data_IF_286829495330
#
_entry.id   IF_286829495330
#
_cell.length_a   1.000
_cell.length_b   1.000
_cell.length_c   1.000
_cell.angle_alpha   90.00
_cell.angle_beta   90.00
_cell.angle_gamma   90.00
#
_symmetry.space_group_name_H-M   'P 1'
#
loop_
_entity.id
_entity.type
_entity.pdbx_description
1 polymer ?
#
# COMPACT_ATOMS: atom_id res chain seq x y z
N UNK A 1 -18.68 6.19 21.55
CA UNK A 1 -19.36 6.70 21.20
C UNK A 1 -18.40 7.01 19.11
N UNK A 2 -18.90 6.05 18.59
CA UNK A 2 -17.57 6.14 17.13
C UNK A 2 -18.42 7.12 16.12
N UNK A 3 -17.45 8.26 16.29
CA UNK A 3 -17.49 9.77 15.16
C UNK A 3 -17.80 9.03 14.02
N UNK A 4 -18.80 8.86 13.44
CA UNK A 4 -18.66 8.46 11.06
C UNK A 4 -18.64 9.72 10.98
N UNK A 5 -17.68 10.37 10.12
CA UNK A 5 -17.27 11.68 9.15
C UNK A 5 -18.36 10.58 7.90
N UNK A 6 -19.07 11.23 7.39
CA UNK A 6 -19.47 11.18 6.44
C UNK A 6 -19.27 11.74 5.09
N UNK A 7 -18.55 11.26 4.41
CA UNK A 7 -17.70 11.63 2.65
C UNK A 7 -18.98 11.60 2.06
N UNK A 8 -18.94 12.49 1.14
CA UNK A 8 -19.91 12.08 -0.52
C UNK A 8 -20.11 10.77 -0.97
N UNK A 9 -19.11 9.83 -0.42
CA UNK A 9 -18.98 8.15 -1.17
C UNK A 9 -19.65 7.48 0.15
N UNK A 10 -19.77 7.57 0.94
CA UNK A 10 -19.96 7.04 2.24
C UNK A 10 -19.39 6.66 3.56
N UNK A 11 -19.88 6.61 4.65
CA UNK A 11 -19.55 6.38 5.91
C UNK A 11 -17.80 6.23 6.11
N UNK A 12 -17.02 6.95 6.15
CA UNK A 12 -15.44 6.88 6.57
C UNK A 12 -15.84 6.77 8.18
N UNK A 13 -14.85 5.52 8.69
CA UNK A 13 -15.13 5.38 9.81
C UNK A 13 -13.69 5.20 10.28
N UNK A 14 -13.67 6.55 11.27
CA UNK A 14 -12.30 6.83 12.01
C UNK A 14 -12.29 6.10 13.32
N UNK A 15 -12.35 4.76 13.15
CA UNK A 15 -12.17 4.21 15.00
C UNK A 15 -10.76 4.28 15.19
N UNK A 16 -10.49 4.32 16.24
CA UNK A 16 -9.07 4.60 17.37
C UNK A 16 -9.43 3.12 17.45
N UNK A 17 -9.78 2.20 17.83
CA UNK A 17 -10.30 1.02 18.60
C UNK A 17 -10.23 -0.22 17.45
N UNK A 18 -9.41 -0.02 16.30
CA UNK A 18 -9.58 -1.69 15.23
C UNK A 18 -10.06 -2.53 16.38
N UNK A 19 -9.00 -2.58 17.43
CA UNK A 19 -9.56 -4.61 18.21
C UNK A 19 -10.95 -5.03 18.29
N UNK A 20 -11.43 -4.01 18.40
CA UNK A 20 -12.67 -4.07 18.73
C UNK A 20 -13.88 -4.75 17.89
N UNK A 21 -12.74 -4.74 16.43
CA UNK A 21 -13.55 -5.37 15.13
C UNK A 21 -13.19 -6.93 15.49
N UNK A 22 -11.96 -7.22 16.07
CA UNK A 22 -11.09 -8.87 15.98
C UNK A 22 -11.44 -9.17 17.47
N UNK A 23 -12.81 -8.82 18.51
CA UNK A 23 -12.55 -9.24 19.23
C UNK A 23 -12.74 -10.88 20.04
N UNK A 24 -12.64 -11.66 18.62
CA UNK A 24 -12.45 -13.38 18.47
C UNK A 24 -10.35 -13.61 19.39
N UNK A 25 -9.65 -12.31 18.33
CA UNK A 25 -8.12 -12.20 18.49
C UNK A 25 -7.69 -12.41 20.03
N UNK A 26 -8.89 -10.82 20.31
CA UNK A 26 -8.37 -10.54 21.94
C UNK A 26 -8.58 -11.84 22.79
N UNK A 27 -9.40 -12.13 23.07
CA UNK A 27 -10.62 -13.10 23.50
C UNK A 27 -9.29 -14.74 23.84
N UNK A 28 -9.14 -14.89 22.58
CA UNK A 28 -7.90 -16.11 22.28
C UNK A 28 -6.73 -15.34 23.21
N UNK A 29 -6.10 -14.38 22.43
CA UNK A 29 -4.75 -13.90 23.21
C UNK A 29 -5.13 -13.81 24.74
N UNK A 30 -5.82 -13.50 25.50
CA UNK A 30 -6.28 -13.05 26.71
C UNK A 30 -6.70 -14.66 27.37
N UNK A 31 -6.88 -15.41 26.77
CA UNK A 31 -6.74 -17.25 27.05
C UNK A 31 -5.83 -17.56 26.79
N UNK A 32 -4.48 -17.02 26.75
CA UNK A 32 -3.37 -18.00 26.76
C UNK A 32 -2.87 -18.81 24.68
N UNK A 33 -4.09 -18.43 24.01
CA UNK A 33 -3.67 -18.55 22.99
C UNK A 33 -2.80 -18.49 22.38
N UNK A 34 -2.09 -18.97 21.10
CA UNK A 34 -1.21 -18.57 20.28
C UNK A 34 -2.28 -18.48 18.82
N UNK A 35 -1.88 -16.91 18.81
CA UNK A 35 -2.84 -16.46 17.50
C UNK A 35 -1.59 -15.60 16.66
N UNK A 36 -2.21 -15.50 15.49
CA UNK A 36 -1.66 -14.90 14.36
C UNK A 36 -2.09 -13.51 14.56
N UNK A 37 -1.03 -12.16 14.38
CA UNK A 37 -1.70 -11.05 13.89
C UNK A 37 -2.73 -10.76 12.89
N UNK A 38 -3.47 -9.62 12.87
CA UNK A 38 -4.52 -9.68 12.04
C UNK A 38 -4.16 -9.20 10.70
N UNK A 39 -2.97 -8.40 10.76
CA UNK A 39 -2.51 -7.51 9.60
C UNK A 39 -1.11 -7.63 9.46
N UNK A 40 -0.46 -8.17 8.72
CA UNK A 40 0.72 -7.61 8.35
C UNK A 40 1.54 -6.22 7.84
N UNK A 41 2.30 -5.70 7.86
CA UNK A 41 3.04 -4.78 7.02
C UNK A 41 4.69 -5.11 6.48
N UNK A 42 4.27 -5.02 5.11
CA UNK A 42 5.47 -5.77 4.24
C UNK A 42 6.16 -4.72 3.01
N UNK A 43 6.95 -4.99 2.49
CA UNK A 43 7.85 -4.42 1.42
C UNK A 43 7.88 -5.52 0.45
N UNK A 44 7.10 -6.02 -1.01
CA UNK A 44 8.00 -6.88 -1.64
C UNK A 44 9.13 -6.70 -2.54
N UNK A 45 10.08 -5.41 -2.30
CA UNK A 45 11.21 -4.78 -2.71
C UNK A 45 11.88 -4.05 -2.01
N UNK A 46 13.31 -4.03 -1.60
CA UNK A 46 14.01 -2.63 -1.29
C UNK A 46 13.96 -1.63 -2.63
N UNK A 47 13.84 -1.71 -3.85
CA UNK A 47 14.22 -0.97 -4.51
C UNK A 47 13.55 -0.02 -4.98
N UNK A 48 13.83 1.47 -4.71
CA UNK A 48 12.77 2.40 -5.34
C UNK A 48 13.48 3.12 -6.14
N UNK A 49 12.72 4.11 -6.62
CA UNK A 49 13.66 5.46 -7.59
C UNK A 49 13.54 6.63 -6.85
N UNK A 50 12.57 6.99 -5.83
CA UNK A 50 12.83 8.18 -5.04
C UNK A 50 13.91 8.20 -4.29
N UNK A 51 14.03 9.77 -3.38
CA UNK A 51 15.20 9.20 -2.41
C UNK A 51 14.65 10.57 -1.44
N UNK A 52 13.62 10.31 -0.88
CA UNK A 52 12.59 11.19 0.01
C UNK A 52 13.42 11.72 1.20
N UNK A 53 13.70 12.90 1.12
CA UNK A 53 14.63 13.53 2.64
C UNK A 53 13.82 12.86 3.98
N UNK A 54 12.39 12.38 4.10
CA UNK A 54 12.18 11.78 4.94
C UNK A 54 12.22 10.46 5.64
N UNK A 55 12.19 9.55 4.36
CA UNK A 55 12.07 7.83 4.20
C UNK A 55 13.55 7.86 5.37
N UNK A 56 13.24 6.61 6.37
CA UNK A 56 13.52 5.90 7.45
C UNK A 56 14.13 5.03 6.91
N UNK A 57 13.71 4.65 5.58
CA UNK A 57 14.22 3.61 5.14
C UNK A 57 15.75 3.15 4.68
N UNK A 58 15.79 4.90 3.87
CA UNK A 58 17.35 5.61 3.55
C UNK A 58 18.51 5.89 4.44
N UNK A 59 17.64 5.70 5.58
CA UNK A 59 18.71 5.93 7.07
C UNK A 59 19.00 4.88 7.99
N UNK A 60 18.69 3.51 6.89
CA UNK A 60 19.41 2.22 7.44
C UNK A 60 20.60 1.86 6.88
N UNK A 61 21.78 1.14 7.48
CA UNK A 61 22.83 1.09 6.83
C UNK A 61 22.56 -0.12 5.69
N UNK A 62 21.81 -0.80 5.48
CA UNK A 62 21.79 -1.82 4.09
C UNK A 62 21.29 -1.13 3.13
N UNK A 63 21.68 -1.16 2.01
CA UNK A 63 21.53 -0.58 0.68
C UNK A 63 21.49 -1.75 -0.12
N UNK A 64 21.23 -2.74 0.34
CA UNK A 64 20.83 -4.00 -0.35
C UNK A 64 19.62 -3.76 -0.99
N UNK A 65 19.76 -4.01 -2.56
CA UNK A 65 18.02 -3.44 -3.36
C UNK A 65 18.08 -5.27 -3.58
N UNK A 66 16.86 -5.89 -2.55
CA UNK A 66 16.42 -7.25 -2.08
C UNK A 66 14.90 -7.32 -2.54
N UNK A 67 14.69 -8.02 -3.27
CA UNK A 67 13.66 -8.41 -3.93
C UNK A 67 12.70 -9.60 -3.66
N UNK A 68 11.75 -10.15 -3.08
CA UNK A 68 11.05 -11.48 -2.84
C UNK A 68 10.46 -12.29 -4.22
N UNK A 69 10.86 -12.76 -4.61
CA UNK A 69 10.75 -13.88 -5.91
C UNK A 69 9.35 -14.14 -5.79
N UNK A 70 8.62 -13.70 -6.94
CA UNK A 70 7.19 -14.22 -6.93
C UNK A 70 6.62 -15.49 -6.59
N UNK A 71 7.08 -17.03 -6.75
CA UNK A 71 6.73 -18.08 -5.93
C UNK A 71 7.15 -17.98 -4.50
N UNK A 72 7.96 -17.75 -3.84
CA UNK A 72 8.05 -17.06 -2.72
C UNK A 72 7.03 -16.27 -2.12
N UNK A 73 6.52 -15.19 -2.84
CA UNK A 73 5.68 -14.22 -2.52
C UNK A 73 4.11 -14.86 -2.30
N UNK A 74 4.34 -15.55 -3.57
CA UNK A 74 2.95 -16.36 -3.52
C UNK A 74 3.06 -17.52 -1.91
N UNK A 75 4.07 -18.35 -1.56
CA UNK A 75 3.49 -19.21 -1.16
C UNK A 75 3.71 -18.40 0.39
N UNK A 76 4.30 -17.52 0.85
CA UNK A 76 3.97 -16.82 2.48
C UNK A 76 2.43 -16.48 2.00
N UNK A 77 2.12 -16.03 0.87
CA UNK A 77 0.68 -15.20 1.04
C UNK A 77 -0.66 -16.89 1.35
N UNK A 78 -0.01 -18.08 0.75
CA UNK A 78 -0.62 -19.49 1.35
C UNK A 78 -0.37 -19.42 3.03
N UNK A 79 0.62 -19.23 3.09
CA UNK A 79 1.09 -19.34 5.04
C UNK A 79 0.35 -18.38 5.81
N UNK A 80 0.20 -16.95 5.30
CA UNK A 80 -0.10 -16.01 5.77
C UNK A 80 -1.86 -16.31 5.70
N UNK A 81 -2.94 -17.17 4.74
CA UNK A 81 -4.02 -17.64 4.73
C UNK A 81 -4.30 -18.40 5.76
N UNK A 82 -3.42 -19.62 5.62
CA UNK A 82 -3.49 -20.92 6.46
C UNK A 82 -3.65 -20.23 7.96
N UNK A 83 -2.78 -19.76 8.76
CA UNK A 83 -2.49 -19.26 9.94
C UNK A 83 -3.92 -17.95 9.94
N UNK A 84 -4.35 -17.40 8.67
CA UNK A 84 -5.67 -16.36 9.48
C UNK A 84 -5.22 -14.91 9.87
N UNK A 85 -4.03 -14.46 8.73
CA UNK A 85 -3.83 -13.23 8.54
C UNK A 85 -4.64 -12.51 7.70
N UNK A 86 -5.44 -11.39 7.72
CA UNK A 86 -6.81 -10.88 7.09
C UNK A 86 -6.36 -9.58 6.07
N UNK A 87 -5.18 -9.25 6.48
CA UNK A 87 -4.86 -8.07 5.48
C UNK A 87 -3.16 -7.99 5.13
N UNK A 88 -2.72 -7.51 3.87
CA UNK A 88 -1.55 -6.94 4.27
C UNK A 88 -1.31 -5.51 3.52
N UNK A 89 -0.67 -4.47 4.33
CA UNK A 89 -0.18 -3.40 4.00
C UNK A 89 1.46 -3.36 3.52
N UNK A 90 1.02 -3.26 2.02
CA UNK A 90 2.66 -3.04 1.07
C UNK A 90 3.22 -1.28 1.71
N UNK A 91 3.55 -0.93 2.84
CA UNK A 91 3.79 0.06 3.25
C UNK A 91 4.96 0.63 3.90
N UNK A 92 6.00 -0.36 3.52
CA UNK A 92 7.56 -0.78 4.36
C UNK A 92 8.48 0.02 3.79
N UNK A 93 9.78 -0.85 3.35
CA UNK A 93 10.92 -0.14 2.58
C UNK A 93 10.91 -0.26 1.17
N UNK A 94 11.05 0.53 0.01
CA UNK A 94 11.18 0.77 -1.38
C UNK A 94 9.95 0.92 -1.75
N UNK A 95 9.54 0.86 -3.16
CA UNK A 95 8.35 0.92 -3.91
C UNK A 95 7.98 -0.36 -4.56
N UNK A 96 6.87 -0.72 -4.17
CA UNK A 96 6.52 -2.20 -4.49
C UNK A 96 5.97 -2.30 -5.51
N UNK A 97 5.55 -1.35 -6.12
CA UNK A 97 5.37 -1.20 -7.69
C UNK A 97 6.33 -1.78 -8.75
N UNK A 98 7.53 -1.63 -7.92
CA UNK A 98 8.68 -1.89 -8.78
C UNK A 98 9.01 -3.54 -9.20
N UNK A 99 8.82 -4.18 -7.84
CA UNK A 99 9.10 -5.92 -7.57
C UNK A 99 7.67 -6.53 -9.01
N UNK A 100 8.74 -7.64 -9.22
CA UNK A 100 7.64 -8.50 -10.25
C UNK A 100 6.29 -8.95 -9.73
N UNK A 101 6.64 -9.32 -8.46
CA UNK A 101 5.75 -9.98 -7.47
C UNK A 101 4.76 -9.47 -6.91
N UNK A 102 4.61 -7.97 -7.46
CA UNK A 102 3.70 -6.97 -7.21
C UNK A 102 2.23 -7.25 -7.52
N UNK A 103 1.95 -7.32 -8.74
CA UNK A 103 0.83 -8.10 -9.66
C UNK A 103 -0.11 -9.15 -9.14
N UNK A 104 1.03 -10.25 -9.03
CA UNK A 104 1.00 -11.38 -8.81
C UNK A 104 0.70 -11.53 -7.51
N UNK A 105 0.92 -10.98 -6.36
CA UNK A 105 1.06 -10.84 -5.14
C UNK A 105 -0.88 -10.72 -4.77
N UNK A 106 -0.87 -9.60 -5.41
CA UNK A 106 -2.14 -8.74 -5.24
C UNK A 106 -3.50 -9.49 -5.86
N UNK A 107 -3.00 -10.10 -6.63
CA UNK A 107 -4.27 -11.21 -7.36
C UNK A 107 -4.34 -12.27 -6.56
N UNK A 108 -3.41 -12.75 -6.08
CA UNK A 108 -2.99 -14.08 -5.62
C UNK A 108 -4.12 -13.95 -4.11
N UNK A 109 -3.68 -12.56 -3.21
CA UNK A 109 -4.21 -12.18 -2.02
C UNK A 109 -5.70 -12.09 -2.36
N UNK A 110 -6.37 -11.42 -2.97
CA UNK A 110 -7.68 -11.39 -3.58
C UNK A 110 -7.95 -12.80 -3.63
N UNK A 111 -7.50 -13.60 -4.42
CA UNK A 111 -8.02 -15.39 -4.58
C UNK A 111 -8.23 -16.04 -2.91
N UNK A 112 -7.48 -15.57 -1.72
CA UNK A 112 -7.32 -16.05 -0.43
C UNK A 112 -8.35 -15.21 0.27
N UNK A 113 -9.00 -14.33 -0.03
CA UNK A 113 -9.45 -13.25 0.81
C UNK A 113 -8.75 -12.51 1.56
N UNK A 114 -7.87 -12.09 1.35
CA UNK A 114 -6.80 -11.53 1.81
C UNK A 114 -6.53 -10.28 1.78
N UNK A 115 -6.73 -8.89 1.85
CA UNK A 115 -6.94 -7.49 1.96
C UNK A 115 -6.02 -7.28 2.27
N UNK A 116 -5.52 -5.97 0.41
CA UNK A 116 -4.36 -5.90 0.44
C UNK A 116 -4.18 -4.13 0.55
N UNK A 117 -3.97 -3.49 1.17
CA UNK A 117 -3.61 -2.05 0.92
C UNK A 117 -2.02 -1.77 0.88
N UNK A 118 -2.18 -0.76 -0.36
CA UNK A 118 -0.98 0.03 -1.08
C UNK A 118 -0.19 1.75 -0.72
N UNK A 119 1.10 1.52 -0.49
CA UNK A 119 1.35 2.94 0.00
C UNK A 119 2.23 3.06 -1.45
N UNK A 120 2.27 4.27 -2.33
CA UNK A 120 3.16 4.41 -3.36
C UNK A 120 3.87 5.56 -3.75
N UNK A 121 4.58 5.91 -4.65
CA UNK A 121 5.08 6.97 -4.79
C UNK A 121 4.28 7.82 -6.10
N UNK A 122 3.77 7.06 -6.22
CA UNK A 122 3.09 6.80 -7.63
C UNK A 122 3.59 6.99 -9.10
N UNK A 123 4.49 7.54 -8.97
CA UNK A 123 4.87 7.79 -10.56
C UNK A 123 5.82 6.63 -11.39
N UNK A 124 5.97 5.43 -10.39
CA UNK A 124 6.20 4.11 -10.61
C UNK A 124 5.43 3.68 -11.23
N UNK A 125 3.99 3.41 -10.80
CA UNK A 125 2.88 2.70 -10.95
C UNK A 125 2.35 2.66 -11.94
N UNK A 126 2.87 2.05 -13.29
CA UNK A 126 2.45 2.08 -14.67
C UNK A 126 0.73 1.91 -15.05
N UNK A 127 0.33 2.84 -15.64
CA UNK A 127 -1.40 2.23 -16.00
C UNK A 127 -1.52 1.08 -16.17
N UNK A 128 -0.75 -0.09 -16.48
CA UNK A 128 -1.22 -1.49 -16.77
C UNK A 128 -1.29 -1.93 -15.57
N UNK A 129 -0.23 -1.78 -14.65
CA UNK A 129 -0.16 -2.22 -13.41
C UNK A 129 -1.51 -1.74 -12.37
N UNK A 130 -1.93 -0.03 -12.58
CA UNK A 130 -2.76 0.27 -12.08
C UNK A 130 -4.27 -1.14 -12.35
N UNK A 131 -4.38 -0.98 -13.66
CA UNK A 131 -5.19 -1.78 -14.07
C UNK A 131 -5.61 -3.03 -13.46
N UNK A 132 -4.58 -3.37 -13.75
CA UNK A 132 -4.11 -4.97 -13.06
C UNK A 132 -4.74 -4.85 -11.72
N UNK A 133 -4.46 -4.49 -11.05
CA UNK A 133 -4.28 -4.73 -9.50
C UNK A 133 -5.65 -3.75 -9.01
N UNK A 134 -5.92 -2.25 -9.33
CA UNK A 134 -6.52 -1.20 -8.30
C UNK A 134 -8.17 -2.10 -8.23
N UNK A 135 -8.41 -3.24 -9.20
CA UNK A 135 -9.61 -3.77 -8.54
C UNK A 135 -9.64 -4.57 -7.36
N UNK A 136 -8.53 -5.17 -6.78
CA UNK A 136 -8.27 -6.22 -5.89
C UNK A 136 -7.87 -5.45 -4.73
N UNK A 137 -7.42 -4.31 -4.35
CA UNK A 137 -7.05 -3.19 -3.71
C UNK A 137 -8.33 -2.81 -2.58
N UNK A 138 -8.04 -2.87 -1.32
CA UNK A 138 -8.53 -2.33 -0.32
C UNK A 138 -8.60 -0.71 -0.21
N UNK A 139 -7.54 -0.50 -0.35
CA UNK A 139 -6.84 1.16 0.02
C UNK A 139 -5.44 1.23 -1.08
N UNK A 140 -5.35 2.66 -1.43
CA UNK A 140 -3.88 3.00 -1.73
C UNK A 140 -3.94 4.75 -1.27
N UNK A 141 -2.54 4.43 -1.01
CA UNK A 141 -2.16 5.63 -0.34
C UNK A 141 -0.84 6.57 -1.15
N UNK A 142 -1.29 7.26 -1.92
CA UNK A 142 0.07 8.10 -2.80
C UNK A 142 0.62 8.97 -1.91
N UNK A 143 2.07 9.09 -2.11
CA UNK A 143 3.08 9.84 -1.43
C UNK A 143 3.39 11.13 -2.01
N UNK A 144 2.55 12.61 -1.73
CA UNK A 144 2.70 13.33 -2.38
C UNK A 144 3.07 14.48 -1.41
N UNK A 145 4.45 14.58 -1.40
CA UNK A 145 4.98 15.42 -0.13
C UNK A 145 4.88 16.86 -0.37
N UNK A 146 4.52 17.60 -1.26
CA UNK A 146 4.27 18.87 -2.29
C UNK A 146 3.31 18.97 -3.09
N UNK A 147 2.65 19.90 -3.38
CA UNK A 147 2.03 21.03 -3.97
C UNK A 147 2.38 21.48 -5.07
N UNK A 148 3.97 21.11 -5.39
CA UNK A 148 4.22 21.87 -6.37
C UNK A 148 5.85 21.13 -6.68
N UNK A 149 5.75 21.45 -8.52
CA UNK A 149 6.69 20.20 -9.06
C UNK A 149 8.14 20.72 -8.27
N UNK A 150 8.80 21.68 -8.08
CA UNK A 150 9.90 21.93 -7.80
C UNK A 150 10.20 21.21 -6.27
N UNK A 151 9.18 22.09 -5.24
CA UNK A 151 9.12 21.16 -3.89
C UNK A 151 8.95 20.19 -3.99
N UNK A 152 8.40 19.77 -4.47
CA UNK A 152 8.20 17.86 -5.17
C UNK A 152 9.78 17.38 -5.31
N UNK A 153 10.17 17.48 -6.27
CA UNK A 153 11.52 17.41 -6.47
C UNK A 153 12.54 17.27 -5.77
N UNK A 154 12.45 18.43 -4.79
CA UNK A 154 13.51 18.43 -4.22
C UNK A 154 13.14 17.77 -2.93
N UNK A 155 12.25 17.44 -1.83
CA UNK A 155 11.70 16.70 -0.94
C UNK A 155 11.80 15.34 -1.36
N UNK A 156 11.75 14.64 -2.68
CA UNK A 156 11.49 13.36 -2.95
C UNK A 156 12.53 12.52 -3.88
N UNK A 157 13.50 13.84 -4.44
CA UNK A 157 14.33 13.36 -5.40
C UNK A 157 15.71 14.07 -4.66
N UNK A 158 15.73 15.56 -4.19
CA UNK A 158 16.74 16.02 -4.12
C UNK A 158 17.51 16.69 -4.97
N UNK A 159 16.68 17.33 -6.17
CA UNK A 159 17.13 18.29 -7.43
C UNK A 159 16.09 18.27 -8.41
N UNK A 160 16.10 19.56 -8.42
CA UNK A 160 15.23 20.82 -9.33
C UNK A 160 14.77 19.73 -10.47
N UNK A 161 15.92 18.63 -11.02
CA UNK A 161 16.08 18.24 -12.32
C UNK A 161 14.98 17.12 -13.00
N UNK A 162 14.26 16.92 -11.34
CA UNK A 162 13.19 15.94 -11.32
C UNK A 162 12.18 16.08 -11.08
N UNK A 163 11.52 17.86 -11.90
CA UNK A 163 10.12 18.37 -11.80
C UNK A 163 8.89 17.39 -12.12
N UNK A 164 9.40 17.03 -13.60
CA UNK A 164 8.53 15.98 -14.47
C UNK A 164 8.34 14.93 -13.07
N UNK A 165 8.97 14.47 -13.09
CA UNK A 165 8.16 13.40 -11.56
C UNK A 165 7.15 13.41 -10.98
N UNK A 166 6.87 14.57 -10.99
CA UNK A 166 5.39 15.42 -10.17
C UNK A 166 4.40 15.31 -11.25
N UNK A 167 4.53 15.83 -12.30
CA UNK A 167 3.77 15.61 -13.81
C UNK A 167 3.30 13.98 -13.91
N UNK A 168 3.87 13.10 -13.82
CA UNK A 168 3.87 11.71 -13.93
C UNK A 168 3.07 11.04 -12.79
N UNK A 169 3.26 11.48 -11.45
CA UNK A 169 2.72 10.99 -10.58
C UNK A 169 1.40 11.54 -10.52
N UNK A 170 1.14 12.74 -10.73
CA UNK A 170 -0.23 13.59 -10.89
C UNK A 170 -1.07 12.63 -11.78
N UNK A 171 -0.21 12.55 -12.82
CA UNK A 171 -1.15 11.48 -14.39
C UNK A 171 -1.69 10.10 -13.60
N UNK A 172 -0.80 9.43 -12.77
CA UNK A 172 -1.01 7.99 -12.75
C UNK A 172 -2.12 8.46 -11.53
N UNK A 173 -2.25 9.13 -10.72
CA UNK A 173 -3.26 9.65 -9.45
C UNK A 173 -4.63 9.61 -9.87
N UNK A 174 -4.62 10.89 -11.19
CA UNK A 174 -5.93 10.86 -12.22
C UNK A 174 -6.19 9.92 -12.83
N UNK A 175 -5.61 8.74 -13.38
CA UNK A 175 -5.46 7.76 -14.16
C UNK A 175 -6.28 6.65 -13.15
N UNK A 176 -5.76 6.30 -11.65
CA UNK A 176 -6.65 5.56 -11.13
C UNK A 176 -7.69 6.04 -10.75
N UNK A 177 -8.23 7.34 -9.97
CA UNK A 177 -9.70 8.25 -9.97
C UNK A 177 -10.43 8.15 -10.87
N UNK A 178 -10.32 8.03 -12.20
CA UNK A 178 -11.06 7.70 -13.58
C UNK A 178 -11.36 6.02 -13.90
N UNK A 179 -9.94 5.27 -13.41
CA UNK A 179 -10.99 4.07 -13.50
C UNK A 179 -11.47 3.24 -12.39
N UNK A 180 -11.36 4.12 -11.23
CA UNK A 180 -11.90 3.74 -10.07
C UNK A 180 -13.54 4.15 -10.46
N UNK A 181 -13.53 4.97 -10.77
CA UNK A 181 -14.84 5.80 -11.29
C UNK A 181 -15.85 4.99 -12.16
N UNK A 182 -15.18 4.72 -13.88
CA UNK A 182 -15.23 3.78 -14.92
C UNK A 182 -15.69 2.58 -14.31
N UNK A 183 -15.22 1.83 -13.73
CA UNK A 183 -15.32 0.52 -12.89
C UNK A 183 -16.30 0.64 -11.70
N UNK A 184 -16.63 1.48 -11.25
CA UNK A 184 -17.28 1.44 -9.84
C UNK A 184 -16.75 0.67 -9.21
N UNK A 185 -15.57 0.92 -8.53
CA UNK A 185 -14.75 0.23 -7.68
C UNK A 185 -14.55 0.71 -5.96
N UNK A 186 -14.65 -0.15 -5.03
CA UNK A 186 -14.89 -0.06 -3.60
C UNK A 186 -13.42 0.50 -3.38
N UNK A 187 -12.32 0.46 -3.51
CA UNK A 187 -10.91 0.64 -3.21
C UNK A 187 -10.92 2.34 -2.68
N UNK A 188 -10.20 2.44 -1.67
CA UNK A 188 -9.95 3.86 -0.82
C UNK A 188 -8.87 4.46 -1.89
N UNK A 189 -9.27 5.77 -2.14
CA UNK A 189 -7.25 6.84 -3.03
C UNK A 189 -7.47 7.70 -1.71
N UNK A 190 -6.43 7.69 -1.33
CA UNK A 190 -5.98 9.11 -0.94
C UNK A 190 -4.59 9.42 -0.88
N UNK A 191 -4.03 10.90 -0.56
CA UNK A 191 -2.92 11.57 -0.77
C UNK A 191 -2.07 11.51 0.46
N UNK A 192 -1.09 11.76 1.29
CA UNK A 192 -0.44 11.83 2.42
C UNK A 192 0.81 12.96 1.87
#
# INVERSE_FOLDING_TARGET
MSSAVQTREGALILDSHKLSYHMDRVEAWEAGERIAPVSVDMALTRACGSMCSFCYAMMQESQARSSITVPRALALLDDFAAIGIRSVSLVSDGESTLSNAYVPFIQHAAKLGIDVGNATNGWEWEPDKIEAVLPHLTWVRFTVAAGRPESYADIMYKGPEHTKVFDRAIEHIRYAVELKRRKSLSVTLGIQ
#
